data_IF_262013929819
#
_entry.id   IF_262013929819
#
_cell.length_a   1.000
_cell.length_b   1.000
_cell.length_c   1.000
_cell.angle_alpha   90.00
_cell.angle_beta   90.00
_cell.angle_gamma   90.00
#
_symmetry.space_group_name_H-M   'P 1'
#
loop_
_entity.id
_entity.type
_entity.pdbx_description
1 polymer ?
#
# COMPACT_ATOMS: atom_id res chain seq x y z
N UNK A 1 -18.85 -30.48 -65.27
CA UNK A 1 -19.15 -29.37 -65.37
C UNK A 1 -18.09 -28.48 -64.74
N UNK A 2 -17.02 -27.68 -65.75
CA UNK A 2 -15.91 -26.52 -65.55
C UNK A 2 -15.18 -26.74 -63.97
N UNK A 3 -14.11 -27.51 -64.18
CA UNK A 3 -12.75 -25.64 -65.48
C UNK A 3 -12.72 -24.65 -64.80
N UNK A 4 -12.03 -23.98 -64.04
CA UNK A 4 -10.73 -23.43 -64.50
C UNK A 4 -10.02 -23.10 -62.65
N UNK A 5 -8.66 -23.39 -63.10
CA UNK A 5 -7.15 -23.09 -64.27
C UNK A 5 -6.60 -22.29 -63.10
N UNK A 6 -5.28 -22.99 -63.55
CA UNK A 6 -3.56 -22.29 -62.89
C UNK A 6 -3.57 -21.26 -63.42
N UNK A 7 -2.40 -20.06 -62.44
CA UNK A 7 -1.29 -19.40 -63.15
C UNK A 7 -0.20 -19.39 -61.89
N UNK A 8 0.69 -19.59 -62.25
CA UNK A 8 2.03 -19.68 -61.23
C UNK A 8 3.04 -18.37 -62.11
N UNK A 9 3.65 -17.91 -61.58
CA UNK A 9 5.16 -16.91 -62.26
C UNK A 9 5.24 -15.51 -60.98
N UNK A 10 6.07 -15.98 -60.17
CA UNK A 10 8.10 -15.68 -60.51
C UNK A 10 8.07 -14.50 -61.03
N UNK A 11 9.06 -13.65 -60.30
CA UNK A 11 10.07 -12.60 -60.85
C UNK A 11 10.36 -11.49 -60.44
N UNK A 12 11.22 -11.56 -59.40
CA UNK A 12 12.31 -10.84 -59.13
C UNK A 12 12.20 -9.12 -59.50
N UNK A 13 12.48 -8.12 -58.51
CA UNK A 13 12.77 -7.07 -58.95
C UNK A 13 13.73 -6.46 -58.11
N UNK A 14 15.09 -6.34 -57.64
CA UNK A 14 16.18 -5.85 -57.14
C UNK A 14 16.08 -4.32 -57.56
N UNK A 15 15.80 -3.34 -56.33
CA UNK A 15 16.42 -2.11 -56.89
C UNK A 15 16.69 -1.95 -55.48
N UNK A 16 18.66 -1.90 -55.38
CA UNK A 16 19.80 -1.12 -54.72
C UNK A 16 19.29 0.36 -54.70
N UNK A 17 19.22 1.03 -54.08
CA UNK A 17 19.05 2.50 -54.24
C UNK A 17 20.13 2.83 -52.76
N UNK A 18 21.10 2.91 -52.99
CA UNK A 18 22.25 4.03 -52.23
C UNK A 18 22.07 5.31 -52.13
N UNK A 19 20.91 5.77 -50.93
CA UNK A 19 21.17 7.66 -50.68
C UNK A 19 21.88 7.43 -49.72
N UNK A 20 23.10 8.41 -50.02
CA UNK A 20 24.18 8.65 -48.87
C UNK A 20 23.29 9.70 -48.16
N UNK A 21 23.59 9.90 -46.91
CA UNK A 21 23.80 11.30 -45.67
C UNK A 21 22.83 11.25 -44.84
N UNK A 22 22.43 11.29 -43.82
CA UNK A 22 22.19 11.36 -42.46
C UNK A 22 21.74 10.89 -41.40
N UNK A 23 22.92 11.19 -40.03
CA UNK A 23 22.32 9.62 -39.09
C UNK A 23 21.28 10.49 -38.75
N UNK A 24 20.18 10.01 -38.16
CA UNK A 24 19.52 10.43 -37.61
C UNK A 24 19.50 9.71 -35.74
N UNK A 25 19.78 10.50 -35.06
CA UNK A 25 20.02 10.48 -33.73
C UNK A 25 19.22 9.20 -33.30
N UNK A 26 20.00 8.35 -31.91
CA UNK A 26 19.61 7.21 -31.22
C UNK A 26 18.19 7.90 -30.69
N UNK A 27 17.06 7.21 -31.12
CA UNK A 27 15.60 6.85 -30.33
C UNK A 27 15.79 6.94 -29.03
N UNK A 28 15.57 7.50 -27.89
CA UNK A 28 15.36 6.81 -26.84
C UNK A 28 14.86 5.64 -26.31
N UNK A 29 15.10 4.54 -25.58
CA UNK A 29 14.43 3.48 -25.50
C UNK A 29 13.01 3.73 -24.58
N UNK A 30 12.04 3.21 -25.41
CA UNK A 30 10.69 3.49 -25.09
C UNK A 30 10.50 3.46 -23.21
N UNK A 31 10.01 4.72 -22.77
CA UNK A 31 9.49 4.32 -21.47
C UNK A 31 9.10 3.10 -20.71
N UNK A 32 9.77 2.39 -19.77
CA UNK A 32 8.82 1.26 -19.67
C UNK A 32 7.24 1.40 -18.78
N UNK A 33 6.63 0.66 -19.86
CA UNK A 33 5.28 0.70 -19.77
C UNK A 33 5.02 0.61 -18.33
N UNK A 34 4.11 1.60 -17.48
CA UNK A 34 3.76 1.00 -16.20
C UNK A 34 2.98 -0.19 -16.46
N UNK A 35 3.54 -1.45 -15.71
CA UNK A 35 3.31 -2.63 -15.56
C UNK A 35 1.41 -2.40 -14.88
N UNK A 36 0.22 -2.49 -15.91
CA UNK A 36 -1.08 -2.51 -15.48
C UNK A 36 -0.40 -3.47 -14.64
N UNK A 37 -0.81 -3.46 -13.04
CA UNK A 37 -0.70 -4.59 -12.04
C UNK A 37 -2.23 -5.43 -12.67
N UNK A 38 -2.64 -6.28 -12.72
CA UNK A 38 -3.59 -6.75 -13.34
C UNK A 38 -4.89 -6.55 -11.91
N UNK A 39 -5.52 -6.41 -12.40
CA UNK A 39 -6.62 -5.62 -11.22
C UNK A 39 -7.36 -7.61 -10.70
N UNK A 40 -7.03 -7.17 -9.64
CA UNK A 40 -6.99 -8.58 -8.68
C UNK A 40 -8.65 -8.81 -9.40
N UNK A 41 -9.08 -10.27 -9.80
CA UNK A 41 -10.55 -10.78 -10.07
C UNK A 41 -11.04 -11.60 -8.90
N UNK A 42 -10.21 -11.38 -7.44
CA UNK A 42 -10.68 -11.34 -6.11
C UNK A 42 -11.79 -10.48 -5.84
N UNK A 43 -13.08 -10.94 -5.20
CA UNK A 43 -14.40 -9.73 -5.09
C UNK A 43 -13.71 -9.66 -3.49
N UNK A 44 -13.65 -8.22 -3.60
CA UNK A 44 -13.18 -7.60 -1.90
C UNK A 44 -14.00 -7.49 -0.47
N UNK A 45 -15.15 -7.85 -1.48
CA UNK A 45 -16.69 -8.29 -0.02
C UNK A 45 -15.80 -9.74 0.72
N UNK A 46 -15.94 -11.20 -0.60
CA UNK A 46 -15.47 -12.14 0.06
C UNK A 46 -13.81 -12.82 0.53
N UNK A 47 -13.35 -11.33 0.06
CA UNK A 47 -12.12 -11.26 1.11
C UNK A 47 -12.29 -10.79 2.47
N UNK A 48 -13.05 -10.03 2.52
CA UNK A 48 -13.47 -9.82 4.08
C UNK A 48 -14.34 -10.90 4.82
N UNK A 49 -15.18 -11.30 4.00
CA UNK A 49 -15.71 -12.26 4.66
C UNK A 49 -14.83 -13.37 4.87
N UNK A 50 -13.75 -13.75 4.26
CA UNK A 50 -12.72 -15.12 4.84
C UNK A 50 -12.10 -14.49 6.11
N UNK A 51 -11.63 -13.13 5.87
CA UNK A 51 -11.03 -12.69 6.58
C UNK A 51 -11.78 -12.91 8.58
N UNK A 52 -13.30 -12.65 8.27
CA UNK A 52 -13.82 -13.04 9.45
C UNK A 52 -13.94 -14.15 9.90
N UNK A 53 -13.69 -15.30 8.69
CA UNK A 53 -14.61 -16.57 9.15
C UNK A 53 -12.99 -16.99 9.58
N UNK A 54 -12.19 -16.40 9.08
CA UNK A 54 -10.41 -16.95 10.05
C UNK A 54 -10.29 -16.24 11.60
N UNK A 55 -10.40 -14.85 11.48
CA UNK A 55 -10.19 -14.40 12.62
C UNK A 55 -11.23 -13.54 13.25
N UNK A 56 -11.03 -14.00 14.32
CA UNK A 56 -11.87 -13.69 15.31
C UNK A 56 -11.78 -12.80 16.86
N UNK A 57 -12.18 -12.27 17.49
CA UNK A 57 -12.06 -11.43 18.63
C UNK A 57 -11.01 -10.00 18.37
N UNK A 58 -11.28 -9.26 17.11
CA UNK A 58 -10.82 -8.13 16.77
C UNK A 58 -10.30 -7.11 17.77
N UNK A 59 -9.46 -6.59 18.00
CA UNK A 59 -9.20 -5.64 18.99
C UNK A 59 -7.75 -4.70 18.25
N UNK A 60 -8.18 -3.24 18.41
CA UNK A 60 -6.99 -2.43 17.97
C UNK A 60 -6.03 -1.76 19.15
N UNK A 61 -4.82 -2.37 19.28
CA UNK A 61 -3.97 -2.40 20.36
C UNK A 61 -3.29 -0.92 19.64
N UNK A 62 -2.37 -0.15 20.84
CA UNK A 62 -2.21 1.02 20.44
C UNK A 62 -2.70 2.62 19.94
N UNK A 63 -3.55 2.76 19.87
CA UNK A 63 -4.31 4.39 19.73
C UNK A 63 -4.06 5.37 20.43
N UNK A 64 -3.58 6.02 20.04
CA UNK A 64 -2.47 7.10 20.33
C UNK A 64 -2.70 7.86 21.48
N UNK A 65 -1.93 8.28 22.37
CA UNK A 65 -1.72 9.47 23.48
C UNK A 65 -0.70 10.08 23.24
N UNK A 66 0.19 9.98 21.61
CA UNK A 66 1.01 10.79 21.23
C UNK A 66 0.99 12.23 21.16
N UNK A 67 1.42 12.80 21.35
CA UNK A 67 1.80 14.11 21.26
C UNK A 67 2.27 14.17 19.38
N UNK A 68 1.50 14.46 18.62
CA UNK A 68 1.66 14.67 17.42
C UNK A 68 2.75 15.77 16.95
N UNK A 69 4.50 15.48 16.96
CA UNK A 69 5.06 16.14 16.41
C UNK A 69 4.89 17.02 15.24
N UNK A 70 4.05 18.29 14.81
CA UNK A 70 3.72 18.67 13.73
C UNK A 70 4.16 18.97 12.66
N UNK A 71 5.25 18.08 12.06
CA UNK A 71 6.32 18.18 10.93
C UNK A 71 6.35 16.34 10.70
N UNK A 72 5.17 16.07 10.23
CA UNK A 72 5.27 14.69 9.36
C UNK A 72 5.92 15.89 7.99
N UNK A 73 6.48 15.09 7.42
CA UNK A 73 7.49 15.05 5.67
C UNK A 73 6.39 14.90 4.67
N UNK A 74 5.61 15.75 4.02
CA UNK A 74 5.12 15.71 3.34
C UNK A 74 5.44 14.52 2.13
N UNK A 75 4.80 13.24 1.75
CA UNK A 75 5.24 12.55 0.54
C UNK A 75 5.74 13.29 -0.71
N UNK A 76 7.15 12.90 -0.67
CA UNK A 76 7.91 13.91 -1.42
C UNK A 76 7.69 13.31 -2.53
N UNK A 77 6.89 13.89 -3.68
CA UNK A 77 6.84 13.05 -4.99
C UNK A 77 8.26 12.77 -5.81
N UNK A 78 8.03 11.39 -6.10
CA UNK A 78 9.36 10.28 -6.55
C UNK A 78 9.77 11.02 -7.86
N UNK A 79 10.94 11.89 -7.61
CA UNK A 79 12.08 12.65 -8.30
C UNK A 79 13.50 12.32 -8.30
N UNK A 80 14.34 11.27 -9.18
CA UNK A 80 15.41 11.45 -8.95
C UNK A 80 15.67 10.77 -10.55
N UNK A 81 17.42 11.11 -11.07
CA UNK A 81 18.34 11.67 -10.68
C UNK A 81 19.16 12.47 -11.85
N UNK A 82 20.08 12.99 -10.92
CA UNK A 82 20.99 14.11 -11.89
C UNK A 82 22.07 14.62 -10.65
N UNK A 83 22.93 13.79 -9.85
CA UNK A 83 24.37 14.75 -9.79
C UNK A 83 25.38 14.91 -11.02
N UNK A 84 26.23 16.06 -11.11
CA UNK A 84 27.46 16.09 -10.52
C UNK A 84 28.32 16.69 -9.24
N UNK A 85 28.77 15.70 -8.51
CA UNK A 85 29.40 16.34 -7.94
C UNK A 85 31.06 17.46 -8.41
N UNK A 86 31.40 18.29 -7.29
CA UNK A 86 32.25 18.72 -7.65
C UNK A 86 33.10 19.56 -6.40
N UNK A 87 33.94 19.24 -5.89
CA UNK A 87 34.62 19.94 -4.71
C UNK A 87 34.55 19.20 -3.46
N UNK A 88 35.41 18.28 -3.13
CA UNK A 88 35.82 17.76 -1.37
C UNK A 88 37.25 18.75 -1.21
N UNK A 89 37.56 18.92 0.03
CA UNK A 89 37.36 17.94 1.29
C UNK A 89 36.90 19.02 2.56
N UNK A 90 36.91 17.83 3.65
CA UNK A 90 37.49 16.77 4.42
C UNK A 90 36.79 15.56 4.69
N UNK A 91 37.24 14.81 5.82
CA UNK A 91 36.69 13.71 6.11
C UNK A 91 37.43 13.52 7.41
N UNK A 92 36.93 12.78 8.68
CA UNK A 92 35.19 12.46 9.21
C UNK A 92 35.00 12.44 10.26
N UNK A 93 34.16 13.34 10.76
CA UNK A 93 33.54 13.01 11.71
C UNK A 93 32.48 12.14 11.79
N UNK A 94 32.32 11.35 13.22
CA UNK A 94 31.38 10.18 13.08
C UNK A 94 30.02 11.27 13.34
N UNK A 95 30.01 11.32 12.18
CA UNK A 95 28.50 11.56 11.77
C UNK A 95 27.47 10.74 12.40
N UNK A 96 26.87 11.21 13.42
CA UNK A 96 25.75 10.44 14.33
C UNK A 96 24.54 10.56 12.80
N UNK A 97 24.26 9.29 13.59
CA UNK A 97 22.43 9.12 12.44
C UNK A 97 22.20 10.44 12.73
N UNK A 98 21.30 10.97 11.91
CA UNK A 98 20.46 11.45 11.73
C UNK A 98 19.22 10.37 11.99
N UNK A 99 18.97 10.56 13.23
CA UNK A 99 17.82 9.83 13.56
C UNK A 99 16.98 10.35 12.70
N UNK A 100 16.28 9.48 11.21
CA UNK A 100 15.12 9.77 11.14
C UNK A 100 14.15 10.01 12.10
N UNK A 101 13.32 10.96 12.09
CA UNK A 101 12.54 11.11 13.23
C UNK A 101 11.63 9.35 13.50
N UNK A 102 11.39 9.11 14.46
CA UNK A 102 11.09 7.95 14.46
C UNK A 102 9.76 7.76 13.62
N UNK A 103 9.30 6.76 13.04
CA UNK A 103 7.72 7.46 13.00
C UNK A 103 6.92 7.18 13.54
N UNK A 104 5.48 7.52 13.30
CA UNK A 104 4.86 7.25 14.63
C UNK A 104 4.18 5.80 15.15
N UNK A 105 3.32 5.70 16.65
CA UNK A 105 4.02 4.82 16.89
C UNK A 105 3.15 3.48 16.24
N UNK A 106 3.80 2.43 16.14
CA UNK A 106 2.69 1.12 15.50
C UNK A 106 1.64 1.49 16.10
N UNK A 107 0.61 1.41 14.89
CA UNK A 107 -0.78 0.92 15.49
C UNK A 107 -1.71 -0.56 14.80
N UNK A 108 -1.77 -1.49 16.17
CA UNK A 108 -2.04 -2.93 15.76
C UNK A 108 -3.43 -3.14 15.35
N UNK A 109 -3.83 -3.91 14.84
CA UNK A 109 -5.12 -4.84 14.37
C UNK A 109 -4.66 -6.10 15.37
N UNK A 110 -5.22 -6.78 16.10
CA UNK A 110 -4.53 -8.03 16.71
C UNK A 110 -6.02 -8.98 16.43
N UNK A 111 -5.43 -9.99 16.38
CA UNK A 111 -6.73 -11.14 16.05
C UNK A 111 -6.81 -12.41 16.42
N UNK A 112 -7.79 -13.30 16.61
CA UNK A 112 -7.25 -14.62 16.92
C UNK A 112 -7.84 -15.57 15.43
N UNK A 113 -7.02 -15.62 15.11
CA UNK A 113 -6.82 -16.66 13.58
C UNK A 113 -6.68 -17.85 13.52
N UNK A 114 -7.59 -18.50 13.04
CA UNK A 114 -7.00 -19.69 12.67
C UNK A 114 -6.46 -20.72 11.61
N UNK A 115 -5.10 -20.97 12.18
CA UNK A 115 -3.89 -21.22 11.20
C UNK A 115 -4.21 -22.22 10.11
N UNK A 116 -3.99 -22.54 9.50
CA UNK A 116 -3.39 -24.07 8.47
C UNK A 116 -3.51 -25.31 8.93
N UNK A 117 -3.08 -25.59 10.56
CA UNK A 117 -2.76 -26.34 11.37
C UNK A 117 -3.54 -26.64 12.27
N UNK A 118 -5.47 -25.56 11.98
CA UNK A 118 -6.30 -26.17 12.33
C UNK A 118 -6.18 -25.49 13.98
N UNK A 119 -5.12 -24.74 14.51
CA UNK A 119 -4.33 -24.29 15.88
C UNK A 119 -5.09 -22.94 15.55
N UNK A 120 -5.70 -22.05 16.32
CA UNK A 120 -5.51 -20.61 16.68
C UNK A 120 -4.69 -19.82 17.26
N UNK A 121 -4.20 -18.78 16.58
CA UNK A 121 -2.70 -17.73 17.21
C UNK A 121 -3.43 -16.84 17.25
N UNK A 122 -2.69 -15.76 18.00
CA UNK A 122 -2.77 -14.07 18.04
C UNK A 122 -2.05 -13.77 16.61
N UNK A 123 -2.39 -13.38 15.83
CA UNK A 123 -1.83 -12.55 14.60
C UNK A 123 -2.20 -11.24 15.00
N UNK A 124 -0.86 -10.09 14.36
CA UNK A 124 -0.96 -8.80 14.28
C UNK A 124 -0.87 -8.20 13.03
N UNK A 125 -1.56 -7.15 12.86
CA UNK A 125 -1.04 -6.49 11.13
C UNK A 125 -1.23 -4.68 11.74
N UNK A 126 -0.15 -4.37 11.53
CA UNK A 126 0.40 -2.88 11.55
C UNK A 126 -0.52 -2.65 10.54
N UNK A 127 -1.73 -1.21 11.08
CA UNK A 127 -2.18 -0.43 10.75
C UNK A 127 -1.94 0.91 9.85
N UNK A 128 -1.06 1.20 10.22
CA UNK A 128 -0.01 2.14 9.34
C UNK A 128 0.47 2.16 7.88
N UNK A 129 0.13 0.53 7.75
CA UNK A 129 0.32 0.15 6.29
C UNK A 129 -1.02 0.16 5.69
N UNK A 130 -1.59 -0.15 6.70
CA UNK A 130 -2.95 0.00 5.80
C UNK A 130 -3.45 0.80 5.02
N UNK A 131 -3.75 2.10 6.60
CA UNK A 131 -5.10 3.25 6.28
C UNK A 131 -4.17 4.09 5.74
N UNK A 132 -4.82 5.47 5.31
CA UNK A 132 -4.40 6.74 4.41
C UNK A 132 -5.00 7.70 5.42
N UNK A 133 -4.92 8.49 5.07
CA UNK A 133 -5.51 10.01 5.36
C UNK A 133 -5.96 10.79 4.13
N UNK A 134 -6.99 11.36 4.03
CA UNK A 134 -7.25 12.31 2.82
C UNK A 134 -7.87 13.93 3.69
N UNK A 135 -6.44 14.73 3.80
CA UNK A 135 -6.94 16.07 4.09
C UNK A 135 -7.42 16.99 3.65
N UNK A 136 -8.50 16.53 2.31
CA UNK A 136 -9.25 17.78 1.75
C UNK A 136 -10.77 17.14 2.47
N UNK A 137 -10.72 15.54 2.40
CA UNK A 137 -12.08 15.01 2.69
C UNK A 137 -12.10 14.76 4.19
N UNK A 138 -11.49 14.91 4.91
CA UNK A 138 -10.58 14.53 6.60
C UNK A 138 -11.63 12.88 6.79
N UNK A 139 -11.38 12.21 5.75
CA UNK A 139 -11.83 10.68 6.11
C UNK A 139 -10.24 9.71 5.53
N UNK A 140 -10.76 8.31 6.47
CA UNK A 140 -9.57 7.50 6.25
C UNK A 140 -9.87 6.56 4.52
N UNK A 141 -8.01 6.56 3.89
CA UNK A 141 -8.37 5.62 2.69
C UNK A 141 -7.33 4.64 3.03
N UNK A 142 -7.61 3.86 1.42
CA UNK A 142 -6.95 2.68 1.47
C UNK A 142 -5.94 2.71 0.80
N UNK A 143 -4.17 2.74 1.76
CA UNK A 143 -3.29 3.22 0.58
C UNK A 143 -2.09 2.85 1.76
N UNK A 144 -1.01 2.40 1.28
CA UNK A 144 -0.09 1.57 1.85
C UNK A 144 0.75 2.56 2.30
N UNK A 145 1.26 2.03 3.26
CA UNK A 145 2.51 3.23 4.48
C UNK A 145 1.95 4.42 4.53
N UNK A 146 0.95 5.18 4.95
CA UNK A 146 0.04 6.38 4.96
C UNK A 146 0.16 6.84 6.10
N UNK A 147 0.48 6.12 7.43
CA UNK A 147 -0.11 6.48 8.65
C UNK A 147 -1.14 6.97 8.95
N UNK A 148 -2.27 6.37 8.31
CA UNK A 148 -3.79 7.50 8.14
C UNK A 148 -4.46 7.82 9.84
N UNK A 149 -4.18 6.90 10.65
CA UNK A 149 -4.66 6.90 12.00
C UNK A 149 -3.59 8.43 12.60
N UNK A 150 -2.55 8.37 12.30
CA UNK A 150 -1.37 9.64 13.31
C UNK A 150 -2.10 10.69 12.07
N UNK A 151 -1.65 10.65 10.88
CA UNK A 151 -2.17 11.98 10.32
C UNK A 151 -3.19 12.96 10.37
N UNK A 152 -4.58 11.82 10.65
CA UNK A 152 -5.69 11.80 11.26
C UNK A 152 -6.11 12.56 12.38
N UNK A 153 -4.69 12.95 13.21
CA UNK A 153 -4.75 12.93 14.67
C UNK A 153 -6.21 12.23 15.78
N UNK A 154 -5.44 11.08 15.17
CA UNK A 154 -7.11 9.34 15.36
C UNK A 154 -6.41 8.94 17.03
N UNK A 155 -7.58 9.27 17.80
CA UNK A 155 -7.22 8.19 19.43
C UNK A 155 -8.80 7.47 18.79
N UNK A 156 -8.57 6.70 20.72
CA UNK A 156 -9.74 5.58 20.83
C UNK A 156 -10.73 4.97 19.70
N UNK A 157 -9.47 4.19 18.67
CA UNK A 157 -9.74 3.58 17.41
C UNK A 157 -10.50 2.12 17.89
N UNK A 158 -11.16 1.47 17.22
CA UNK A 158 -11.89 0.32 17.32
C UNK A 158 -12.41 -0.50 16.30
N UNK A 159 -12.64 -1.62 16.51
CA UNK A 159 -12.45 -2.93 15.06
C UNK A 159 -14.29 -3.14 15.61
N UNK A 160 -15.34 -3.24 14.44
CA UNK A 160 -16.29 -3.75 14.40
C UNK A 160 -16.38 -4.19 13.73
N UNK A 161 -17.15 -5.63 13.58
CA UNK A 161 -17.36 -6.47 12.35
C UNK A 161 -19.18 -6.10 12.90
N UNK A 162 -19.88 -6.40 11.44
CA UNK A 162 -21.38 -6.22 11.42
C UNK A 162 -21.87 -8.13 11.22
N UNK A 163 -22.57 -8.17 13.06
CA UNK A 163 -22.90 -9.28 12.84
C UNK A 163 -23.78 -10.07 11.54
N UNK A 164 -24.31 -8.66 10.94
CA UNK A 164 -25.30 -9.51 9.81
C UNK A 164 -24.79 -9.64 8.65
N UNK A 165 -23.88 -9.31 8.50
CA UNK A 165 -22.67 -8.94 7.37
C UNK A 165 -21.43 -9.22 7.44
N UNK A 166 -20.89 -10.60 7.53
CA UNK A 166 -19.29 -11.16 7.48
C UNK A 166 -18.87 -10.52 6.30
N UNK A 167 -19.15 -9.50 5.16
CA UNK A 167 -18.74 -9.09 4.59
C UNK A 167 -18.34 -7.34 4.77
N UNK A 168 -18.49 -7.18 6.00
CA UNK A 168 -18.82 -5.69 6.21
C UNK A 168 -18.09 -5.78 7.45
N UNK A 169 -17.65 -4.66 7.26
CA UNK A 169 -16.69 -4.21 8.88
C UNK A 169 -16.63 -2.44 8.83
N UNK A 170 -16.37 -1.87 10.05
CA UNK A 170 -16.07 -0.66 10.31
C UNK A 170 -14.70 -0.39 11.45
N UNK A 171 -13.63 0.33 11.12
CA UNK A 171 -12.63 0.51 12.56
C UNK A 171 -12.98 2.17 11.73
N UNK A 172 -13.16 2.22 13.24
CA UNK A 172 -14.08 3.31 13.66
C UNK A 172 -13.09 4.07 14.65
N UNK A 173 -12.29 5.72 14.72
CA UNK A 173 -11.59 6.55 15.45
C UNK A 173 -12.08 7.70 15.66
N UNK A 174 -11.92 8.06 16.68
CA UNK A 174 -12.33 9.48 16.85
C UNK A 174 -11.16 10.33 16.59
N UNK A 175 -11.02 11.02 15.11
CA UNK A 175 -10.38 12.56 15.33
C UNK A 175 -10.52 13.46 15.08
N UNK A 176 -9.81 14.03 15.92
CA UNK A 176 -10.00 15.71 16.00
C UNK A 176 -9.47 16.21 14.72
N UNK A 177 -10.42 17.25 14.70
CA UNK A 177 -9.64 18.52 13.64
C UNK A 177 -9.21 19.29 13.77
N UNK A 178 -8.70 19.81 15.20
CA UNK A 178 -7.33 20.18 15.23
C UNK A 178 -6.31 19.74 16.18
N UNK A 179 -5.37 18.91 15.61
CA UNK A 179 -3.71 18.65 16.60
C UNK A 179 -4.09 19.56 17.90
N UNK A 180 -4.33 20.68 18.43
CA UNK A 180 -3.62 21.05 19.68
C UNK A 180 -5.30 21.32 20.48
N UNK A 181 -6.28 21.00 20.21
CA UNK A 181 -7.76 20.64 20.24
C UNK A 181 -8.16 19.23 20.29
N UNK A 182 -7.95 17.92 21.59
CA UNK A 182 -8.39 16.70 21.20
C UNK A 182 -9.69 16.84 21.82
N UNK A 183 -9.93 18.23 22.61
CA UNK A 183 -11.94 17.77 23.12
C UNK A 183 -12.84 17.97 21.85
N UNK A 184 -11.90 18.31 20.87
CA UNK A 184 -13.63 18.38 19.78
C UNK A 184 -12.64 17.29 18.60
N UNK A 185 -13.38 16.15 18.51
CA UNK A 185 -13.55 14.87 17.86
C UNK A 185 -15.14 14.74 16.84
N UNK A 186 -14.50 14.16 15.85
CA UNK A 186 -15.96 13.25 15.43
C UNK A 186 -15.21 11.79 14.87
N UNK A 187 -16.36 11.28 14.77
CA UNK A 187 -15.70 9.60 14.31
C UNK A 187 -15.63 9.65 12.83
N UNK A 188 -14.55 9.14 12.45
CA UNK A 188 -14.53 8.72 10.80
C UNK A 188 -14.06 7.21 11.33
N UNK A 189 -14.95 6.61 10.14
CA UNK A 189 -15.25 4.91 9.75
C UNK A 189 -14.11 4.62 8.89
N UNK A 190 -13.79 3.65 8.26
CA UNK A 190 -13.01 3.07 7.60
C UNK A 190 -13.83 1.36 7.52
N UNK A 191 -14.48 1.71 5.93
CA UNK A 191 -15.63 0.72 5.91
C UNK A 191 -14.87 -0.65 4.21
N UNK A 192 -13.72 -0.10 3.83
CA UNK A 192 -13.91 -0.68 2.30
C UNK A 192 -13.42 -2.21 2.53
N UNK A 193 -13.92 -2.96 1.93
CA UNK A 193 -14.16 -4.24 1.70
C UNK A 193 -12.55 -4.83 1.30
N UNK A 194 -12.01 -6.10 1.32
CA UNK A 194 -11.26 -6.33 0.70
C UNK A 194 -9.45 -5.68 1.03
N UNK A 195 -9.70 -4.99 2.15
CA UNK A 195 -8.27 -4.18 2.55
C UNK A 195 -7.47 -4.87 3.05
N UNK A 196 -7.79 -5.55 4.22
CA UNK A 196 -7.58 -5.87 5.39
C UNK A 196 -7.83 -7.69 5.12
N UNK A 197 -6.98 -8.56 4.80
CA UNK A 197 -6.88 -10.05 4.25
C UNK A 197 -6.33 -10.90 5.08
N UNK A 198 -7.04 -12.00 5.12
CA UNK A 198 -6.34 -13.04 5.61
C UNK A 198 -5.52 -14.05 4.71
N UNK A 199 -4.35 -14.64 5.26
CA UNK A 199 -3.53 -15.88 3.98
C UNK A 199 -3.60 -17.01 4.92
N UNK A 200 -4.50 -17.72 4.35
CA UNK A 200 -4.72 -18.99 4.72
C UNK A 200 -3.40 -20.06 5.03
N UNK A 201 -2.47 -19.64 3.41
CA UNK A 201 -1.44 -20.89 4.06
C UNK A 201 -0.62 -20.36 4.73
N UNK A 202 -0.42 -19.24 4.74
CA UNK A 202 0.65 -18.48 5.79
C UNK A 202 -0.01 -18.24 7.05
N UNK A 203 -1.09 -18.28 7.43
CA UNK A 203 -1.70 -17.55 8.62
C UNK A 203 -1.56 -16.28 8.75
N UNK A 204 -1.19 -15.31 7.96
CA UNK A 204 -0.91 -14.08 8.55
C UNK A 204 -1.83 -13.27 7.79
N UNK A 205 -1.72 -12.02 8.59
CA UNK A 205 -2.99 -10.72 8.49
C UNK A 205 -2.09 -9.66 7.06
N UNK A 206 -2.90 -9.15 6.46
CA UNK A 206 -2.51 -8.52 5.49
C UNK A 206 -3.45 -7.26 4.79
N UNK A 207 -2.51 -6.48 3.89
CA UNK A 207 -2.99 -4.98 2.87
C UNK A 207 -2.30 -4.66 2.23
N UNK A 208 -2.95 -4.87 1.00
CA UNK A 208 -1.85 -4.04 0.10
C UNK A 208 -0.73 -4.84 -0.48
N UNK A 209 -0.52 -6.30 -0.14
CA UNK A 209 0.55 -6.94 -0.36
C UNK A 209 1.48 -7.29 0.45
N UNK A 210 1.25 -6.31 1.65
CA UNK A 210 1.89 -6.21 3.13
C UNK A 210 1.41 -7.21 3.96
N UNK A 211 2.24 -8.00 4.91
CA UNK A 211 1.59 -9.06 5.43
C UNK A 211 2.35 -9.11 6.84
N UNK A 212 1.88 -8.82 8.13
CA UNK A 212 2.50 -8.28 9.14
C UNK A 212 2.95 -9.69 10.12
N UNK A 213 3.90 -10.09 10.66
CA UNK A 213 4.82 -10.70 11.71
C UNK A 213 3.02 -11.66 12.57
N UNK A 214 4.11 -12.92 12.42
CA UNK A 214 2.56 -14.13 13.77
C UNK A 214 3.41 -13.78 15.37
N UNK A 215 4.60 -12.75 14.84
CA UNK A 215 4.90 -12.82 17.14
C UNK A 215 3.67 -11.37 16.85
N UNK A 216 3.69 -10.62 18.11
CA UNK A 216 3.46 -9.65 18.58
C UNK A 216 4.14 -8.36 18.01
N UNK A 217 3.62 -7.02 18.37
CA UNK A 217 4.12 -5.95 18.11
C UNK A 217 5.79 -6.28 17.85
N UNK A 218 6.16 -5.66 16.76
CA UNK A 218 7.33 -5.81 16.59
C UNK A 218 7.79 -4.63 16.92
N UNK A 219 8.33 -4.14 18.46
CA UNK A 219 9.41 -3.51 18.60
C UNK A 219 10.88 -3.10 17.98
N UNK A 220 11.18 -2.19 17.44
CA UNK A 220 12.39 -1.90 16.94
C UNK A 220 13.34 -0.77 18.12
#
# INVERSE_FOLDING_TARGET
>A
MSSYGNLIEVLTGAQIALVAGGLPMVNSPPKPAKAVVPASTVDPKAETAKFHHYCEDLVMLNPPNWEASTAYPEPQPSSRPGSPQRNRPAAPGPGGRVRRADGPPPVFLMGRCRMPNSRERLVSLNLNKCIGWDDTRKAFTAEYDTHGIARGHCGDCGYREYFNSASEFSLGCKCSSNARDRTRWEVKEFTQPGVIVFDEKTGHMGCHGYFGSLLGPETD
#
